data_IF_138629111631
#
_entry.id   IF_138629111631
#
_cell.length_a   1.000
_cell.length_b   1.000
_cell.length_c   1.000
_cell.angle_alpha   90.00
_cell.angle_beta   90.00
_cell.angle_gamma   90.00
#
_symmetry.space_group_name_H-M   'P 1'
#
loop_
_entity.id
_entity.type
_entity.pdbx_description
1 polymer ?
#
# COMPACT_ATOMS: atom_id res chain seq x y z
N UNK A 1 -29.57 19.07 -4.01
CA UNK A 1 -28.19 18.05 -4.60
C UNK A 1 -27.47 17.72 -3.65
N UNK A 2 -27.38 16.53 -2.77
CA UNK A 2 -27.28 16.06 -1.64
C UNK A 2 -25.82 15.37 -2.89
N UNK A 3 -24.30 15.83 -3.00
CA UNK A 3 -23.50 15.25 -3.39
C UNK A 3 -22.96 14.03 -2.52
N UNK A 4 -23.59 12.75 -2.82
CA UNK A 4 -23.21 11.24 -2.08
C UNK A 4 -21.45 11.70 -2.45
N UNK A 5 -20.44 12.27 -1.30
CA UNK A 5 -19.36 11.88 -1.50
C UNK A 5 -19.40 10.32 -1.65
N UNK A 6 -19.53 9.92 -2.80
CA UNK A 6 -19.10 8.48 -2.95
C UNK A 6 -17.90 8.28 -2.50
N UNK A 7 -17.54 7.43 -0.86
CA UNK A 7 -15.96 7.45 -1.21
C UNK A 7 -15.69 6.33 -1.64
N UNK A 8 -14.76 6.92 -2.76
CA UNK A 8 -14.06 6.42 -3.52
C UNK A 8 -13.30 5.84 -3.56
N UNK A 9 -14.26 4.25 -3.25
CA UNK A 9 -13.32 3.23 -2.59
C UNK A 9 -12.48 2.58 -3.34
N UNK A 10 -11.35 2.13 -2.72
CA UNK A 10 -9.75 1.71 -3.28
C UNK A 10 -10.73 -0.14 -3.67
N UNK A 11 -10.44 -0.51 -4.96
CA UNK A 11 -11.02 -1.88 -5.55
C UNK A 11 -9.64 -2.63 -5.13
N UNK A 12 -10.13 -3.95 -5.24
CA UNK A 12 -8.74 -4.46 -4.86
C UNK A 12 -7.31 -4.98 -5.93
N UNK A 13 -7.92 -4.63 -7.03
CA UNK A 13 -7.18 -4.12 -8.55
C UNK A 13 -6.61 -2.45 -8.08
N UNK A 14 -7.31 -1.68 -7.68
CA UNK A 14 -6.16 -0.28 -7.00
C UNK A 14 -5.38 -0.87 -6.03
N UNK A 15 -5.63 -1.76 -4.91
CA UNK A 15 -4.68 -1.81 -4.02
C UNK A 15 -3.53 -2.72 -5.12
N UNK A 16 -3.74 -3.30 -5.40
CA UNK A 16 -2.53 -4.66 -5.83
C UNK A 16 -2.20 -3.34 -7.11
N UNK A 17 -2.27 -2.24 -8.20
CA UNK A 17 -1.90 -1.76 -8.65
C UNK A 17 -0.57 -0.55 -7.53
N UNK A 18 -1.42 -0.11 -6.74
CA UNK A 18 -0.47 0.51 -5.63
C UNK A 18 0.50 -0.13 -5.27
N UNK A 19 0.18 -0.76 -4.35
CA UNK A 19 1.40 -1.99 -3.60
C UNK A 19 2.49 -2.22 -4.65
N UNK A 20 2.15 -2.81 -6.23
CA UNK A 20 3.10 -3.01 -7.30
C UNK A 20 4.18 -1.88 -7.50
N UNK A 21 3.15 -0.61 -7.94
CA UNK A 21 3.96 0.82 -8.47
C UNK A 21 4.76 1.38 -6.70
N UNK A 22 4.53 1.20 -5.94
CA UNK A 22 5.56 1.66 -4.24
C UNK A 22 6.34 0.54 -4.15
N UNK A 23 6.44 -0.32 -4.81
CA UNK A 23 7.52 -1.74 -4.66
C UNK A 23 8.31 -1.69 -5.77
N UNK A 24 7.73 -1.19 -7.07
CA UNK A 24 8.74 -0.82 -8.20
C UNK A 24 9.53 0.63 -8.09
N UNK A 25 8.92 1.65 -7.65
CA UNK A 25 9.25 3.04 -7.13
C UNK A 25 10.36 3.01 -5.96
N UNK A 26 9.90 2.50 -4.98
CA UNK A 26 10.73 2.86 -3.49
C UNK A 26 10.56 4.08 -3.05
N UNK A 27 9.23 4.59 -2.77
CA UNK A 27 9.03 5.84 -2.38
C UNK A 27 9.31 5.83 -0.83
N UNK A 28 10.19 4.79 -0.14
CA UNK A 28 10.66 5.48 0.80
C UNK A 28 11.83 5.98 0.74
N UNK A 29 13.14 5.28 -0.45
CA UNK A 29 13.84 6.03 -0.39
C UNK A 29 13.94 7.67 -1.49
N UNK A 30 13.13 7.26 -2.16
CA UNK A 30 13.00 8.69 -2.79
C UNK A 30 11.80 9.31 -2.58
N UNK A 31 11.66 10.13 -1.73
CA UNK A 31 10.26 10.86 -1.97
C UNK A 31 9.66 11.25 -2.84
N UNK A 32 10.01 11.84 -4.20
CA UNK A 32 9.67 12.40 -5.59
C UNK A 32 8.92 11.00 -5.88
N UNK A 33 9.02 10.12 -6.20
CA UNK A 33 8.91 8.76 -6.15
C UNK A 33 7.13 8.79 -6.38
N UNK A 34 6.70 9.12 -4.90
CA UNK A 34 5.06 9.29 -4.79
C UNK A 34 4.28 10.15 -5.58
N UNK A 35 4.93 10.80 -6.26
CA UNK A 35 4.31 11.82 -7.77
C UNK A 35 4.55 10.52 -8.92
N UNK A 36 4.80 9.91 -9.21
CA UNK A 36 5.27 9.11 -10.44
C UNK A 36 4.37 8.34 -9.70
N UNK A 37 4.34 7.49 -8.65
CA UNK A 37 3.46 6.46 -8.38
C UNK A 37 1.11 6.89 -8.10
N UNK A 38 1.74 8.19 -7.88
CA UNK A 38 0.36 9.29 -8.40
C UNK A 38 -0.55 9.11 -9.57
N UNK A 39 1.03 9.49 -10.36
CA UNK A 39 0.37 9.81 -11.85
C UNK A 39 0.25 8.66 -12.77
N UNK A 40 0.86 7.76 -12.75
CA UNK A 40 0.70 6.04 -12.88
C UNK A 40 -0.29 5.47 -12.16
N UNK A 41 -0.78 5.64 -11.13
CA UNK A 41 -2.11 4.81 -10.37
C UNK A 41 -3.46 6.05 -11.09
N UNK A 42 -3.26 7.20 -10.99
CA UNK A 42 -4.28 8.27 -11.95
C UNK A 42 -4.39 7.55 -13.28
N UNK A 43 -3.40 7.22 -13.94
CA UNK A 43 -3.85 6.81 -15.47
C UNK A 43 -4.19 5.34 -15.40
N UNK A 44 -3.64 4.02 -14.30
CA UNK A 44 -4.45 3.15 -14.36
C UNK A 44 -5.61 3.13 -13.96
N UNK A 45 -6.69 3.49 -13.14
CA UNK A 45 -7.56 3.11 -12.32
C UNK A 45 -8.65 4.49 -12.79
N UNK A 46 -7.95 5.42 -13.46
CA UNK A 46 -8.75 6.73 -13.46
C UNK A 46 -9.41 7.50 -12.60
N UNK A 47 -8.72 7.08 -11.29
CA UNK A 47 -9.16 7.95 -10.03
C UNK A 47 -8.26 8.99 -9.91
N UNK A 48 -8.56 9.69 -9.51
CA UNK A 48 -7.88 11.37 -9.09
C UNK A 48 -8.14 11.12 -7.09
N UNK A 49 -7.14 10.68 -6.82
CA UNK A 49 -6.66 10.68 -5.58
C UNK A 49 -5.62 11.43 -5.09
N UNK A 50 -5.76 12.27 -4.04
CA UNK A 50 -4.43 12.52 -3.57
C UNK A 50 -3.69 11.49 -3.43
N UNK A 51 -2.08 12.28 -3.22
CA UNK A 51 -1.07 11.96 -2.20
C UNK A 51 -0.82 10.87 -1.17
N UNK A 52 -1.64 12.19 0.14
CA UNK A 52 -1.86 11.74 0.80
C UNK A 52 -2.69 10.86 1.54
N UNK A 53 -3.82 10.99 0.41
CA UNK A 53 -4.86 9.79 0.68
C UNK A 53 -4.21 8.05 0.27
N UNK A 54 -3.62 8.51 -1.20
CA UNK A 54 -2.59 7.20 -1.14
C UNK A 54 -1.93 6.85 -0.60
N UNK A 55 -0.73 7.36 0.13
CA UNK A 55 -0.46 7.23 1.62
C UNK A 55 -1.15 6.44 3.17
N UNK A 56 -2.10 7.32 3.27
CA UNK A 56 -2.87 6.69 3.99
C UNK A 56 -3.33 5.94 3.71
N UNK A 57 -4.29 5.06 2.30
CA UNK A 57 -4.25 4.50 2.07
C UNK A 57 -3.33 2.84 2.09
N UNK A 58 -1.86 3.30 1.87
CA UNK A 58 -1.30 2.37 1.69
C UNK A 58 -0.85 2.02 3.59
N UNK A 59 -0.97 2.68 4.23
CA UNK A 59 -0.69 2.58 5.78
C UNK A 59 -1.75 1.89 6.48
N UNK A 60 -3.00 2.00 6.07
CA UNK A 60 -3.93 1.12 6.15
C UNK A 60 -3.75 0.05 5.56
N UNK A 61 -3.39 -0.32 4.34
CA UNK A 61 -3.20 -1.95 3.89
C UNK A 61 -2.20 -2.63 4.56
N UNK A 62 -1.17 -1.88 4.88
CA UNK A 62 -0.28 -2.55 5.47
C UNK A 62 -0.58 -3.25 7.52
N UNK A 63 -1.24 -2.01 7.72
CA UNK A 63 -2.18 -2.34 8.98
C UNK A 63 -2.92 -3.46 9.30
N UNK A 64 -3.60 -3.32 8.28
CA UNK A 64 -4.98 -4.51 7.90
C UNK A 64 -4.00 -5.70 8.21
N UNK A 65 -3.16 -6.02 7.09
CA UNK A 65 -2.41 -6.83 6.40
C UNK A 65 -1.45 -7.39 7.53
N UNK A 66 -0.82 -6.64 8.55
CA UNK A 66 0.00 -7.02 9.64
C UNK A 66 -0.67 -7.14 10.93
N UNK A 67 -2.13 -7.02 11.02
CA UNK A 67 -3.24 -7.81 11.97
C UNK A 67 -3.73 -8.85 11.61
N UNK A 68 -3.85 -9.09 10.25
CA UNK A 68 -4.31 -10.31 9.63
C UNK A 68 -3.52 -11.28 9.82
N UNK A 69 -2.18 -11.05 9.04
CA UNK A 69 -0.93 -11.97 9.61
C UNK A 69 -0.62 -12.07 10.66
N UNK A 70 -0.60 -11.57 11.75
CA UNK A 70 -0.81 -11.83 13.48
C UNK A 70 -1.46 -12.77 13.67
N UNK A 71 -2.82 -12.77 13.22
CA UNK A 71 -4.30 -13.74 13.83
C UNK A 71 -4.11 -14.76 13.15
N UNK A 72 -3.42 -14.91 11.35
CA UNK A 72 -3.23 -16.25 11.09
C UNK A 72 -1.94 -16.97 11.54
N UNK A 73 -0.95 -16.07 12.28
CA UNK A 73 0.29 -16.88 12.56
C UNK A 73 -0.03 -17.52 14.03
N UNK A 74 -1.18 -16.73 14.40
CA UNK A 74 -1.78 -17.76 16.07
C UNK A 74 -2.54 -18.73 16.08
N UNK A 75 -3.16 -18.70 14.39
CA UNK A 75 -4.34 -19.82 13.92
C UNK A 75 -3.69 -20.27 13.07
N UNK A 76 -2.75 -21.39 13.48
CA UNK A 76 -1.67 -22.16 12.94
C UNK A 76 -2.67 -23.02 11.58
N UNK A 77 -2.92 -22.94 10.93
CA UNK A 77 -3.53 -23.91 9.53
C UNK A 77 -4.16 -23.17 8.32
N UNK A 78 -4.65 -21.51 8.33
CA UNK A 78 -4.84 -20.90 7.31
C UNK A 78 -4.41 -20.49 6.17
N UNK A 79 -4.04 -21.02 5.07
CA UNK A 79 -3.35 -20.25 3.83
C UNK A 79 -3.98 -18.99 3.26
N UNK A 80 -3.66 -18.38 3.22
CA UNK A 80 -3.92 -16.75 3.02
C UNK A 80 -4.44 -16.68 1.17
N UNK A 81 -5.26 -16.80 1.23
CA UNK A 81 -6.11 -16.40 0.04
C UNK A 81 -5.83 -15.25 -1.00
N UNK A 82 -4.76 -14.48 -0.44
CA UNK A 82 -4.06 -13.52 -1.69
C UNK A 82 -2.87 -13.78 -2.00
N UNK A 83 -2.12 -14.56 -1.74
CA UNK A 83 -0.31 -14.91 -2.37
C UNK A 83 0.03 -13.46 -2.64
N UNK A 84 -0.56 -12.98 -3.75
CA UNK A 84 -0.03 -11.58 -4.59
C UNK A 84 0.18 -10.44 -4.01
N UNK A 85 -1.03 -10.01 -3.38
CA UNK A 85 -1.26 -9.29 -2.59
C UNK A 85 -0.50 -8.92 -0.72
N UNK A 86 -0.56 -10.36 -0.56
CA UNK A 86 0.24 -10.83 0.85
C UNK A 86 2.13 -10.26 0.58
N UNK A 87 2.28 -10.91 -0.72
CA UNK A 87 4.09 -10.89 -1.17
C UNK A 87 4.12 -9.55 -1.31
N UNK A 88 3.27 -8.95 -1.70
CA UNK A 88 3.70 -7.21 -2.05
C UNK A 88 3.73 -6.21 -1.24
N UNK A 89 2.75 -6.69 0.18
CA UNK A 89 2.62 -5.86 1.52
C UNK A 89 4.07 -6.15 2.00
N UNK A 90 4.45 -7.59 2.14
CA UNK A 90 5.22 -8.01 3.21
C UNK A 90 6.70 -7.27 2.15
N UNK A 91 6.74 -7.34 1.15
CA UNK A 91 7.98 -6.68 0.21
C UNK A 91 7.71 -5.36 0.99
N UNK A 92 7.00 -4.29 0.67
CA UNK A 92 6.62 -3.44 0.98
C UNK A 92 6.79 -2.51 2.41
N UNK A 93 6.68 -3.34 3.69
CA UNK A 93 6.77 -3.85 5.00
C UNK A 93 8.29 -3.63 5.20
N UNK A 94 8.98 -4.49 4.53
CA UNK A 94 10.40 -4.72 4.57
C UNK A 94 11.17 -3.40 4.12
N UNK A 95 10.97 -2.85 3.02
CA UNK A 95 11.37 -1.67 2.43
C UNK A 95 11.09 -0.76 3.37
N UNK A 96 9.61 -0.52 4.19
CA UNK A 96 9.45 0.52 5.05
C UNK A 96 10.34 0.19 6.73
N UNK A 97 10.46 -1.13 6.80
CA UNK A 97 11.56 -1.46 7.54
C UNK A 97 13.31 -0.71 7.06
N UNK A 98 14.13 -1.32 6.17
CA UNK A 98 14.96 -1.04 5.83
C UNK A 98 15.23 0.20 5.58
N UNK A 99 13.91 1.51 5.17
CA UNK A 99 14.59 2.69 5.19
C UNK A 99 14.10 3.55 6.50
N UNK A 100 13.99 3.06 7.24
CA UNK A 100 14.04 3.14 8.97
C UNK A 100 14.88 2.92 9.40
N UNK A 101 16.05 1.75 9.16
CA UNK A 101 17.15 1.29 9.83
C UNK A 101 18.14 2.16 9.10
N UNK A 102 18.47 2.19 7.69
CA UNK A 102 19.50 3.31 6.99
C UNK A 102 18.76 4.83 7.14
N UNK A 103 18.12 5.08 8.11
CA UNK A 103 18.02 6.17 8.92
C UNK A 103 19.11 6.01 10.38
N UNK A 104 20.40 6.29 10.26
CA UNK A 104 21.22 6.75 11.62
C UNK A 104 20.97 7.83 12.12
N UNK A 105 20.43 7.02 13.81
CA UNK A 105 20.26 8.21 15.05
C UNK A 105 21.17 9.26 14.78
N UNK A 106 20.64 10.40 14.34
CA UNK A 106 21.60 11.41 14.34
C UNK A 106 22.00 11.69 15.90
#
# INVERSE_FOLDING_TARGET
MDVLKKRQRFSDHDDLTLLREVLGNNPFVDPNAWNIIYKNLCSVTGKQVSIRTLKDHLDRLIKSWLQEYKILRDKSGIEVTGIEKDLLCHNIYILMNESKAQKPKK
#
